data_IF_017728412361
#
_entry.id   IF_017728412361
#
_cell.length_a   1.000
_cell.length_b   1.000
_cell.length_c   1.000
_cell.angle_alpha   90.00
_cell.angle_beta   90.00
_cell.angle_gamma   90.00
#
_symmetry.space_group_name_H-M   'P 1'
#
loop_
_entity.id
_entity.type
_entity.pdbx_description
1 polymer ?
#
# COMPACT_ATOMS: atom_id res chain seq x y z
N UNK A 1 1.37 14.93 19.43
CA UNK A 1 0.34 14.14 19.65
C UNK A 1 0.96 12.96 19.27
N UNK A 2 0.20 12.18 19.60
CA UNK A 2 0.89 10.13 19.80
C UNK A 2 -0.33 9.40 18.76
N UNK A 3 0.62 9.12 17.21
CA UNK A 3 -0.14 8.33 16.48
C UNK A 3 -0.39 6.76 16.85
N UNK A 4 -1.05 6.62 18.15
CA UNK A 4 -1.28 5.27 18.13
C UNK A 4 -2.51 4.77 19.25
N UNK A 5 -3.57 5.64 18.55
CA UNK A 5 -4.86 5.32 19.14
C UNK A 5 -5.95 5.40 18.47
N UNK A 6 -5.59 4.91 16.96
CA UNK A 6 -6.90 4.60 16.20
C UNK A 6 -6.54 3.34 15.71
N UNK A 7 -6.89 2.18 16.51
CA UNK A 7 -6.95 0.80 15.64
C UNK A 7 -7.77 -0.01 16.42
N UNK A 8 -8.32 0.24 17.31
CA UNK A 8 -9.20 -0.94 18.27
C UNK A 8 -10.88 -0.63 18.29
N UNK A 9 -11.76 -0.29 17.30
CA UNK A 9 -13.26 -0.60 17.58
C UNK A 9 -14.25 -0.83 16.52
N UNK A 10 -13.97 -2.00 16.05
CA UNK A 10 -15.24 -2.19 15.13
C UNK A 10 -15.27 -3.65 14.79
N UNK A 11 -15.49 -4.95 15.61
CA UNK A 11 -16.42 -5.72 14.94
C UNK A 11 -16.31 -6.61 15.77
N UNK A 12 -18.04 -5.94 17.16
CA UNK A 12 -18.65 -6.62 17.70
C UNK A 12 -19.68 -7.61 17.04
N UNK A 13 -19.52 -9.13 17.11
CA UNK A 13 -20.87 -9.87 16.38
C UNK A 13 -22.29 -9.23 16.93
N UNK A 14 -23.45 -9.28 16.32
CA UNK A 14 -24.41 -9.26 16.65
C UNK A 14 -25.00 -10.50 16.07
N UNK A 15 -26.15 -11.42 16.49
CA UNK A 15 -26.86 -12.39 15.99
C UNK A 15 -28.52 -11.82 15.67
N UNK A 16 -29.44 -11.97 14.35
CA UNK A 16 -30.36 -12.37 14.36
C UNK A 16 -30.62 -12.63 12.92
N UNK A 17 -31.27 -13.84 12.26
CA UNK A 17 -32.42 -14.28 12.45
C UNK A 17 -32.91 -13.43 11.21
N UNK A 18 -33.55 -14.95 10.10
CA UNK A 18 -34.43 -14.51 8.49
C UNK A 18 -35.47 -13.37 8.66
N UNK A 19 -35.43 -13.11 7.73
CA UNK A 19 -37.00 -12.76 6.55
C UNK A 19 -36.15 -12.69 5.27
N UNK A 20 -37.00 -13.19 4.34
CA UNK A 20 -37.28 -12.74 3.11
C UNK A 20 -37.79 -11.66 2.55
N UNK A 21 -37.74 -10.91 1.92
CA UNK A 21 -38.51 -10.38 0.76
C UNK A 21 -37.72 -10.11 -0.87
N UNK A 22 -38.35 -9.99 -1.72
CA UNK A 22 -38.19 -9.37 -2.92
C UNK A 22 -38.54 -8.19 -3.27
N UNK A 23 -37.61 -7.70 -4.15
CA UNK A 23 -38.17 -6.43 -4.72
C UNK A 23 -36.83 -5.83 -5.65
N UNK A 24 -37.11 -5.32 -6.84
CA UNK A 24 -36.21 -4.74 -8.21
C UNK A 24 -36.44 -3.92 -7.83
N UNK A 25 -35.22 -2.96 -7.43
CA UNK A 25 -34.90 -1.12 -8.28
C UNK A 25 -33.06 -0.94 -8.19
N UNK A 26 -32.82 -0.46 -9.27
CA UNK A 26 -31.53 0.53 -9.11
C UNK A 26 -30.07 -0.26 -8.39
N UNK A 27 -29.13 -0.66 -8.65
CA UNK A 27 -27.91 -1.28 -7.48
C UNK A 27 -27.35 0.27 -7.28
N UNK A 28 -27.06 0.78 -6.16
CA UNK A 28 -26.54 1.39 -6.26
C UNK A 28 -24.39 1.25 -6.56
N UNK A 29 -23.56 1.76 -6.91
CA UNK A 29 -22.30 1.64 -6.93
C UNK A 29 -21.97 0.14 -5.93
N UNK A 30 -21.66 -0.57 -6.42
CA UNK A 30 -21.52 -1.70 -5.54
C UNK A 30 -19.97 -0.98 -5.15
N UNK A 31 -19.61 -1.19 -3.78
CA UNK A 31 -18.68 -0.57 -3.18
C UNK A 31 -17.84 -1.59 -3.11
N UNK A 32 -16.62 -1.87 -4.30
CA UNK A 32 -15.75 -3.09 -4.68
C UNK A 32 -14.45 -3.27 -4.11
N UNK A 33 -15.15 -2.89 -2.45
CA UNK A 33 -14.06 -3.57 -1.69
C UNK A 33 -14.66 -4.83 -1.07
N UNK A 34 -14.91 -5.71 -2.13
CA UNK A 34 -15.09 -6.90 -2.07
C UNK A 34 -13.71 -8.17 -1.55
N UNK A 35 -13.56 -8.12 -0.46
CA UNK A 35 -12.62 -8.27 0.60
C UNK A 35 -11.63 -9.28 -0.45
N UNK A 36 -10.78 -7.53 -0.30
CA UNK A 36 -8.98 -8.41 -0.16
C UNK A 36 -8.26 -9.07 0.59
N UNK A 37 -8.67 -10.65 1.02
CA UNK A 37 -8.87 -11.56 1.86
C UNK A 37 -8.23 -12.91 1.70
N UNK A 38 -6.63 -13.24 1.54
CA UNK A 38 -6.29 -14.31 1.27
C UNK A 38 -7.27 -15.07 1.88
N UNK A 39 -7.13 -16.44 1.17
CA UNK A 39 -7.73 -17.75 1.72
C UNK A 39 -6.77 -18.45 2.58
N UNK A 40 -7.44 -18.73 3.88
CA UNK A 40 -6.83 -19.35 4.95
C UNK A 40 -5.52 -19.96 4.75
N UNK A 41 -5.09 -20.92 3.68
CA UNK A 41 -4.73 -21.69 3.23
C UNK A 41 -3.20 -21.47 2.46
N UNK A 42 -3.48 -19.97 1.90
CA UNK A 42 -2.58 -19.60 1.00
C UNK A 42 -1.17 -19.68 1.42
N UNK A 43 -0.02 -20.34 0.59
CA UNK A 43 1.65 -20.02 0.90
C UNK A 43 2.30 -18.94 0.36
N UNK A 44 1.98 -17.96 -0.45
CA UNK A 44 2.09 -17.02 -0.86
C UNK A 44 1.82 -15.35 -0.58
N UNK A 45 2.64 -14.46 -1.00
CA UNK A 45 2.15 -12.82 -0.69
C UNK A 45 1.26 -12.45 -1.69
N UNK A 46 0.08 -12.13 -1.17
CA UNK A 46 -0.84 -11.45 -2.16
C UNK A 46 -0.65 -10.25 -2.62
N UNK A 47 -0.96 -9.39 -3.85
CA UNK A 47 -0.96 -8.44 -4.22
C UNK A 47 -2.08 -7.79 -4.51
N UNK A 48 -3.15 -6.88 -3.79
CA UNK A 48 -4.10 -6.10 -4.57
C UNK A 48 -4.29 -5.60 -5.61
N UNK A 49 -5.37 -4.83 -5.59
CA UNK A 49 -5.85 -3.87 -6.88
C UNK A 49 -5.37 -2.58 -6.54
N UNK A 50 -4.69 -1.69 -7.22
CA UNK A 50 -4.55 -0.34 -7.00
C UNK A 50 -5.59 0.29 -5.79
N UNK A 51 -4.78 0.79 -4.57
CA UNK A 51 -5.52 1.38 -3.77
C UNK A 51 -5.80 3.16 -4.51
N UNK A 52 -7.36 3.15 -4.06
CA UNK A 52 -7.53 4.32 -4.66
C UNK A 52 -6.98 6.06 -4.64
N UNK A 53 -6.44 6.27 -3.69
CA UNK A 53 -5.57 7.21 -2.97
C UNK A 53 -4.08 7.38 -3.38
N UNK A 54 -3.67 6.09 -2.89
CA UNK A 54 -2.04 6.04 -3.01
C UNK A 54 -1.52 5.83 -4.37
N UNK A 55 -2.25 4.73 -5.46
CA UNK A 55 -2.42 4.17 -6.20
C UNK A 55 -1.31 3.13 -6.46
N UNK A 56 -0.41 2.96 -5.09
CA UNK A 56 0.05 1.24 -4.41
C UNK A 56 -1.04 0.32 -4.78
N UNK A 57 -0.44 -0.90 -4.87
CA UNK A 57 -0.67 -1.79 -4.38
C UNK A 57 -0.64 -2.50 -3.22
N UNK A 58 -1.51 -3.04 -2.48
CA UNK A 58 -1.23 -3.57 -1.08
C UNK A 58 -0.69 -4.59 -1.09
N UNK A 59 -0.29 -5.04 -0.04
CA UNK A 59 0.39 -6.38 -0.21
C UNK A 59 -0.08 -7.39 1.46
N UNK A 60 -0.61 -7.88 1.28
CA UNK A 60 -1.01 -9.22 2.71
C UNK A 60 0.30 -10.44 2.76
N UNK A 61 1.49 -10.30 3.36
CA UNK A 61 2.58 -11.17 3.65
C UNK A 61 1.51 -12.09 4.07
N UNK A 62 2.54 -13.36 3.24
CA UNK A 62 2.35 -15.07 4.37
C UNK A 62 2.93 -14.70 5.14
N UNK A 63 2.34 -15.98 6.38
CA UNK A 63 2.78 -16.08 7.71
C UNK A 63 3.37 -17.68 7.66
N UNK A 64 3.94 -18.42 7.59
CA UNK A 64 4.31 -19.42 7.57
C UNK A 64 3.96 -20.23 8.89
N UNK A 65 3.70 -21.30 9.14
CA UNK A 65 3.22 -21.73 10.21
C UNK A 65 4.54 -21.84 11.59
N UNK A 66 5.69 -22.17 10.98
CA UNK A 66 7.22 -22.70 11.85
C UNK A 66 8.11 -20.92 11.63
N UNK A 67 7.04 -19.84 11.90
CA UNK A 67 7.95 -18.39 11.54
C UNK A 67 9.06 -18.13 12.65
N UNK A 68 10.40 -18.38 12.11
CA UNK A 68 10.95 -17.67 13.04
C UNK A 68 11.15 -16.30 13.60
N UNK A 69 11.55 -15.72 14.97
CA UNK A 69 11.81 -14.54 15.10
C UNK A 69 12.78 -13.45 13.61
N UNK A 70 13.54 -14.10 12.83
CA UNK A 70 13.95 -13.28 12.24
C UNK A 70 13.16 -13.04 10.97
N UNK A 71 12.13 -14.35 10.63
CA UNK A 71 11.31 -14.05 9.17
C UNK A 71 10.57 -12.81 9.72
N UNK A 72 10.01 -13.32 11.05
CA UNK A 72 8.99 -12.58 11.56
C UNK A 72 9.15 -10.90 11.42
N UNK A 73 10.81 -10.44 12.01
CA UNK A 73 11.18 -9.56 11.75
C UNK A 73 11.37 -8.70 10.66
N UNK A 74 11.74 -9.62 9.21
CA UNK A 74 11.94 -8.62 8.37
C UNK A 74 10.00 -9.18 7.82
N UNK A 75 8.66 -9.25 8.03
CA UNK A 75 7.77 -9.41 7.17
C UNK A 75 7.13 -8.42 8.19
N UNK A 76 7.32 -7.72 8.88
CA UNK A 76 6.72 -6.30 9.88
C UNK A 76 7.77 -5.51 8.96
N UNK A 77 9.38 -5.40 8.90
CA UNK A 77 9.65 -4.11 8.29
C UNK A 77 9.21 -3.95 6.92
N UNK A 78 9.17 -5.21 6.23
CA UNK A 78 8.63 -5.12 5.14
C UNK A 78 6.93 -4.16 4.71
N UNK A 79 6.09 -4.24 5.77
CA UNK A 79 4.95 -4.10 6.06
C UNK A 79 5.13 -2.67 6.43
N UNK A 80 5.60 -2.38 7.60
CA UNK A 80 5.59 -1.12 8.16
C UNK A 80 6.45 -0.32 6.84
N UNK A 81 7.16 -0.59 5.83
CA UNK A 81 7.69 0.47 4.74
C UNK A 81 6.66 0.54 3.99
N UNK A 82 6.13 -0.59 3.57
CA UNK A 82 4.78 -0.36 2.71
C UNK A 82 4.18 0.87 3.35
N UNK A 83 3.02 0.18 4.75
CA UNK A 83 2.71 1.52 5.27
C UNK A 83 2.81 2.69 5.48
N UNK A 84 4.06 3.01 5.25
CA UNK A 84 4.96 4.15 5.36
C UNK A 84 4.90 4.82 3.98
N UNK A 85 5.01 4.02 2.83
CA UNK A 85 5.12 4.44 1.65
C UNK A 85 3.71 4.70 0.93
N UNK A 86 2.68 3.67 1.51
CA UNK A 86 1.12 4.35 0.99
C UNK A 86 0.97 5.93 1.81
N UNK A 87 1.10 5.49 3.05
CA UNK A 87 0.91 7.34 3.86
C UNK A 87 1.19 8.23 2.84
N UNK A 88 2.97 8.09 2.33
CA UNK A 88 3.69 9.27 2.01
C UNK A 88 2.50 9.41 0.66
N UNK A 89 2.59 8.64 -0.53
CA UNK A 89 1.93 8.66 -1.82
C UNK A 89 0.11 8.91 -1.21
N UNK A 90 -0.42 8.51 -0.50
CA UNK A 90 -1.52 8.87 -0.45
C UNK A 90 -1.63 10.39 0.23
N UNK A 91 -0.26 11.16 0.87
CA UNK A 91 -0.72 12.38 0.94
C UNK A 91 -0.65 13.15 -0.12
N UNK A 92 0.49 12.41 -1.10
CA UNK A 92 1.19 13.46 -2.34
C UNK A 92 -0.02 13.81 -3.32
N UNK A 93 -1.04 12.29 -3.83
CA UNK A 93 -1.80 12.70 -4.47
C UNK A 93 -2.56 13.64 -4.46
N UNK A 94 -3.25 13.25 -3.32
CA UNK A 94 -4.18 14.27 -2.54
C UNK A 94 -4.32 15.66 -2.77
N UNK A 95 -2.31 16.02 -2.18
CA UNK A 95 -2.15 17.60 -2.02
C UNK A 95 -2.06 17.79 -3.60
N UNK A 96 -1.36 16.96 -4.54
CA UNK A 96 -1.02 16.79 -5.84
C UNK A 96 -2.67 17.58 -6.87
N UNK A 97 -3.51 16.58 -6.38
CA UNK A 97 -4.84 16.54 -7.30
C UNK A 97 -5.35 17.90 -6.92
N UNK A 98 -5.39 18.85 -5.26
CA UNK A 98 -5.85 19.45 -5.21
C UNK A 98 -5.49 21.24 -5.68
N UNK A 99 -3.67 20.88 -5.83
CA UNK A 99 -3.10 22.16 -6.32
C UNK A 99 -3.33 22.00 -7.89
N UNK A 100 -3.88 20.81 -8.23
CA UNK A 100 -3.58 20.93 -9.69
C UNK A 100 -5.40 21.24 -10.26
N UNK A 101 -6.18 20.96 -9.41
CA UNK A 101 -7.35 21.71 -9.20
C UNK A 101 -7.44 23.11 -9.16
N UNK A 102 -6.81 23.70 -8.38
CA UNK A 102 -6.88 24.91 -7.60
C UNK A 102 -5.72 26.17 -8.95
N UNK A 103 -4.99 25.33 -9.62
CA UNK A 103 -4.27 25.96 -10.55
C UNK A 103 -5.33 26.27 -12.06
N UNK A 104 -6.04 25.24 -12.16
CA UNK A 104 -6.89 24.80 -13.36
C UNK A 104 -7.52 25.73 -13.11
N UNK A 105 -8.18 26.29 -12.10
CA UNK A 105 -9.40 26.97 -11.91
C UNK A 105 -9.17 28.16 -12.02
N UNK A 106 -7.92 29.02 -11.46
CA UNK A 106 -7.16 30.25 -11.63
C UNK A 106 -7.46 30.47 -12.92
N UNK A 107 -6.66 29.57 -13.79
CA UNK A 107 -5.68 29.94 -15.10
C UNK A 107 -7.60 30.12 -15.34
N UNK A 108 -8.49 29.19 -15.75
CA UNK A 108 -9.45 29.62 -16.13
C UNK A 108 -10.21 31.00 -15.95
N UNK A 109 -10.63 31.07 -14.82
CA UNK A 109 -10.65 32.61 -13.86
C UNK A 109 -10.18 34.02 -14.70
N UNK A 110 -8.15 33.85 -14.76
CA UNK A 110 -7.62 34.59 -15.62
C UNK A 110 -8.33 34.48 -17.05
N UNK A 111 -8.88 33.85 -18.04
CA UNK A 111 -9.23 33.94 -19.54
C UNK A 111 -10.07 34.19 -19.42
N UNK A 112 -10.95 34.77 -18.09
CA UNK A 112 -12.66 35.06 -17.88
C UNK A 112 -13.53 33.17 -18.46
N UNK A 113 -12.77 32.45 -18.41
CA UNK A 113 -13.74 31.34 -18.85
C UNK A 113 -14.37 30.61 -17.58
N UNK A 114 -15.59 29.97 -17.70
CA UNK A 114 -16.13 28.83 -16.70
C UNK A 114 -15.32 27.55 -16.39
N UNK A 115 -15.91 27.03 -15.94
CA UNK A 115 -14.86 25.72 -15.22
C UNK A 115 -15.99 24.58 -16.50
N UNK A 116 -16.66 24.70 -17.13
CA UNK A 116 -17.63 23.91 -18.27
C UNK A 116 -17.60 24.39 -19.31
N UNK A 117 -17.57 23.91 -20.32
CA UNK A 117 -17.75 24.48 -21.61
C UNK A 117 -19.30 24.61 -21.76
N UNK A 118 -19.78 25.00 -23.18
CA UNK A 118 -20.99 25.22 -23.43
C UNK A 118 -21.84 23.83 -23.63
N UNK A 119 -21.03 22.80 -23.73
CA UNK A 119 -21.65 21.46 -23.74
C UNK A 119 -21.17 20.68 -22.46
N UNK A 120 -21.13 21.13 -21.19
CA UNK A 120 -21.12 20.67 -19.61
C UNK A 120 -19.71 20.17 -19.65
N UNK A 121 -18.81 20.37 -20.42
CA UNK A 121 -17.79 19.25 -19.86
C UNK A 121 -16.87 20.16 -19.67
N UNK A 122 -15.94 19.56 -18.74
CA UNK A 122 -14.55 20.37 -17.82
C UNK A 122 -13.48 20.94 -18.93
N UNK A 123 -13.59 22.21 -19.03
CA UNK A 123 -12.14 22.83 -19.74
C UNK A 123 -11.44 22.48 -19.20
N UNK A 124 -9.98 21.83 -19.71
CA UNK A 124 -8.86 22.11 -19.46
C UNK A 124 -7.79 22.92 -20.09
N UNK A 125 -6.59 22.93 -19.50
CA UNK A 125 -5.60 23.74 -19.90
C UNK A 125 -4.77 23.07 -21.13
N UNK A 126 -3.99 24.18 -21.75
CA UNK A 126 -3.23 23.50 -22.59
C UNK A 126 -2.29 22.77 -22.14
N UNK A 127 -1.42 21.79 -22.99
CA UNK A 127 0.19 21.08 -22.43
C UNK A 127 0.99 22.31 -22.01
N UNK A 128 1.31 23.19 -22.46
CA UNK A 128 2.55 24.35 -22.02
C UNK A 128 1.93 24.77 -21.15
N UNK A 129 0.58 25.32 -20.64
CA UNK A 129 -0.15 26.09 -19.37
C UNK A 129 -0.19 24.91 -18.01
N UNK A 130 0.15 23.60 -18.47
CA UNK A 130 -0.31 22.90 -17.46
C UNK A 130 1.32 22.34 -17.04
N UNK A 131 2.46 22.81 -17.84
CA UNK A 131 3.64 22.68 -17.66
C UNK A 131 4.24 23.81 -16.41
N UNK A 132 3.94 24.52 -17.03
CA UNK A 132 4.35 25.83 -15.62
C UNK A 132 3.58 25.12 -14.26
N UNK A 133 2.28 24.80 -14.42
CA UNK A 133 2.01 23.94 -13.19
C UNK A 133 2.81 22.89 -12.64
N UNK A 134 3.26 21.92 -13.70
CA UNK A 134 4.12 21.26 -13.09
C UNK A 134 5.45 21.20 -12.47
N UNK A 135 6.00 22.14 -13.36
CA UNK A 135 7.47 22.74 -13.14
C UNK A 135 7.45 23.50 -11.32
N UNK A 136 6.43 24.18 -11.35
CA UNK A 136 6.25 24.48 -10.13
C UNK A 136 6.17 23.73 -8.52
N UNK A 137 5.32 22.48 -8.94
CA UNK A 137 4.84 21.64 -8.60
C UNK A 137 6.07 20.80 -7.28
N UNK A 138 6.94 20.75 -8.51
CA UNK A 138 7.90 19.63 -8.23
C UNK A 138 9.06 20.65 -7.39
N UNK A 139 9.43 21.53 -8.13
CA UNK A 139 10.24 23.00 -7.83
C UNK A 139 10.32 22.90 -6.10
N UNK A 140 8.90 22.93 -5.48
CA UNK A 140 8.02 23.38 -4.26
C UNK A 140 8.61 21.84 -3.59
N UNK A 141 8.06 21.25 -4.06
CA UNK A 141 8.36 19.41 -3.46
C UNK A 141 9.52 18.93 -3.41
N UNK A 142 10.54 19.29 -4.32
CA UNK A 142 11.58 18.68 -4.37
C UNK A 142 12.78 18.38 -2.88
N UNK A 143 12.74 19.47 -1.94
CA UNK A 143 13.20 18.53 -0.49
C UNK A 143 12.46 17.52 -0.06
N UNK A 144 10.85 17.43 -0.12
CA UNK A 144 10.52 16.54 0.76
C UNK A 144 10.08 15.12 -0.08
N UNK A 145 11.05 15.50 -1.69
CA UNK A 145 11.09 14.12 -2.53
C UNK A 145 12.22 13.46 -1.70
N UNK A 146 13.45 14.43 -1.90
CA UNK A 146 14.57 13.74 -1.93
C UNK A 146 14.97 12.85 -0.39
N UNK A 147 14.25 14.22 0.83
CA UNK A 147 14.08 13.12 1.89
C UNK A 147 13.15 11.69 1.64
N UNK A 148 11.67 11.78 1.34
CA UNK A 148 11.77 10.47 0.81
C UNK A 148 12.51 9.25 0.14
N UNK A 149 12.94 9.75 -1.05
CA UNK A 149 14.22 8.87 -1.74
C UNK A 149 15.23 8.45 -0.76
N UNK A 150 15.62 9.11 0.08
CA UNK A 150 16.75 9.07 0.95
C UNK A 150 16.16 7.58 1.94
N UNK A 151 14.97 8.13 2.65
CA UNK A 151 14.03 6.99 3.64
C UNK A 151 13.73 5.80 3.16
N UNK A 152 13.21 6.32 2.02
CA UNK A 152 12.94 4.79 0.78
C UNK A 152 14.52 3.80 0.92
N UNK A 153 15.44 4.24 0.25
CA UNK A 153 16.43 3.54 -0.12
C UNK A 153 17.03 2.75 1.18
N UNK A 154 17.35 3.71 2.55
CA UNK A 154 17.53 3.24 3.55
C UNK A 154 17.01 1.73 4.18
N UNK A 155 15.76 1.94 4.30
CA UNK A 155 14.38 0.87 4.48
C UNK A 155 14.76 -0.39 3.43
N UNK A 156 14.64 -0.12 2.44
CA UNK A 156 15.08 -1.18 1.01
C UNK A 156 16.31 -1.62 1.34
N UNK A 157 17.50 -0.85 1.57
CA UNK A 157 18.83 -1.50 1.79
C UNK A 157 18.63 -2.20 3.32
N UNK A 158 18.21 -2.02 4.01
CA UNK A 158 17.75 -2.31 5.46
C UNK A 158 16.93 -3.91 5.09
N UNK A 159 16.27 -3.89 4.83
CA UNK A 159 15.18 -5.12 4.34
C UNK A 159 15.96 -6.10 3.16
N UNK A 160 16.90 -6.05 2.30
CA UNK A 160 17.56 -6.72 2.13
C UNK A 160 18.36 -7.24 2.00
N UNK A 161 19.59 -6.81 3.34
CA UNK A 161 20.13 -6.83 4.21
C UNK A 161 19.91 -7.97 5.33
N UNK A 162 18.54 -7.91 4.98
CA UNK A 162 18.08 -8.59 6.92
C UNK A 162 17.68 -9.99 5.90
N UNK A 163 17.13 -9.78 4.86
CA UNK A 163 16.64 -11.03 3.66
C UNK A 163 17.60 -11.87 3.72
N UNK A 164 19.14 -11.10 3.28
CA UNK A 164 20.26 -12.37 3.00
C UNK A 164 20.55 -12.56 4.31
N UNK A 165 20.33 -12.18 5.37
CA UNK A 165 20.53 -12.90 7.00
C UNK A 165 19.62 -13.80 6.95
N UNK A 166 18.39 -13.72 6.63
CA UNK A 166 17.10 -14.56 7.00
C UNK A 166 17.41 -15.92 5.74
N UNK A 167 18.07 -15.42 4.76
CA UNK A 167 18.45 -17.14 3.67
C UNK A 167 19.27 -17.76 3.90
N UNK A 168 20.70 -16.98 4.70
CA UNK A 168 21.68 -17.51 5.32
C UNK A 168 21.25 -18.74 6.53
N UNK A 169 20.47 -18.28 7.58
CA UNK A 169 19.76 -18.84 8.61
C UNK A 169 19.04 -19.56 8.18
N UNK A 170 18.24 -19.88 7.49
CA UNK A 170 17.71 -21.32 6.91
C UNK A 170 18.78 -22.33 5.96
N UNK A 171 19.85 -21.54 5.31
CA UNK A 171 20.71 -22.47 4.44
C UNK A 171 21.77 -23.11 5.51
N UNK A 172 22.09 -22.80 6.74
CA UNK A 172 22.49 -23.26 8.07
C UNK A 172 21.60 -23.97 8.70
N UNK A 173 20.29 -23.87 8.89
CA UNK A 173 19.40 -24.70 9.49
C UNK A 173 18.70 -26.02 8.96
N UNK A 174 19.24 -25.78 7.63
CA UNK A 174 19.06 -27.45 6.10
C UNK A 174 20.12 -28.09 6.30
N UNK A 175 21.20 -27.58 6.90
CA UNK A 175 22.63 -27.81 6.68
C UNK A 175 22.72 -28.65 7.79
N UNK A 176 22.63 -28.20 9.52
CA UNK A 176 22.88 -28.50 10.35
C UNK A 176 21.78 -29.57 11.32
N UNK A 177 20.13 -29.64 10.12
CA UNK A 177 19.63 -30.47 10.18
C UNK A 177 19.95 -31.91 9.40
N UNK A 178 20.32 -31.67 8.23
CA UNK A 178 20.68 -33.00 7.70
C UNK A 178 21.86 -33.87 8.08
N UNK A 179 22.68 -32.89 8.75
CA UNK A 179 23.89 -33.00 9.65
C UNK A 179 23.49 -34.13 10.69
N UNK A 180 22.29 -33.26 11.47
CA UNK A 180 22.07 -34.20 12.80
C UNK A 180 21.38 -35.27 12.44
N UNK A 181 20.64 -35.25 11.32
CA UNK A 181 19.55 -36.98 11.10
C UNK A 181 20.98 -38.00 10.24
N UNK A 182 21.91 -37.29 9.32
CA UNK A 182 23.03 -38.43 9.21
C UNK A 182 23.50 -39.09 9.99
N UNK A 183 23.45 -38.59 11.49
CA UNK A 183 24.61 -39.11 12.65
C UNK A 183 23.82 -40.32 12.95
N UNK A 184 21.54 -39.75 13.14
CA UNK A 184 21.01 -40.93 13.97
C UNK A 184 21.21 -42.08 13.02
N UNK A 185 21.13 -42.39 11.68
CA UNK A 185 20.78 -43.42 10.86
C UNK A 185 22.11 -43.94 10.85
N UNK A 186 23.38 -43.46 11.40
CA UNK A 186 25.06 -44.38 11.35
C UNK A 186 24.77 -45.23 12.65
N UNK A 187 24.05 -44.89 13.67
CA UNK A 187 24.17 -45.38 14.63
C UNK A 187 22.85 -45.85 15.36
N UNK A 188 22.16 -46.49 14.83
CA UNK A 188 20.77 -47.05 15.32
C UNK A 188 21.32 -48.11 16.79
N UNK A 189 20.43 -48.05 17.72
CA UNK A 189 20.19 -48.64 18.83
C UNK A 189 20.11 -50.34 18.22
#
# INVERSE_FOLDING_TARGET
MNVRTIRYLLFRTRRSILTSSRHSAGQPPQDENTRFNPAPTSKYDWIGPPDRLSNLRPVIYHIPENETQLERKLRHLRQETEDWNHAFWTYQNVTFTKEKEQFILSQLKLKGLTEKDERGRQRTLSSEEMAVFYKHFLDKNCKKHASYNKEWYRRNFTITLLMGRVTLHSIWRALSGQVRSKRKTMMPE
#
